data_IF_297727630897
#
_entry.id   IF_297727630897
#
_cell.length_a   1.000
_cell.length_b   1.000
_cell.length_c   1.000
_cell.angle_alpha   90.00
_cell.angle_beta   90.00
_cell.angle_gamma   90.00
#
_symmetry.space_group_name_H-M   'P 1'
#
loop_
_entity.id
_entity.type
_entity.pdbx_description
1 polymer ?
#
# COMPACT_ATOMS: atom_id res chain seq x y z
N UNK A 1 3.60 75.71 18.06
CA UNK A 1 3.58 77.25 19.06
C UNK A 1 2.44 75.73 19.98
N UNK A 2 3.80 75.63 21.01
CA UNK A 2 3.57 74.47 22.51
C UNK A 2 3.67 73.11 22.16
N UNK A 3 4.48 72.46 22.67
CA UNK A 3 4.89 71.30 23.40
C UNK A 3 3.90 70.93 24.73
N UNK A 4 4.17 69.26 25.61
CA UNK A 4 5.39 69.01 26.07
C UNK A 4 5.15 67.70 25.79
N UNK A 5 6.55 67.16 25.89
CA UNK A 5 7.29 66.15 26.85
C UNK A 5 6.80 64.64 27.16
N UNK A 6 7.17 63.80 27.68
CA UNK A 6 8.83 63.28 27.82
C UNK A 6 8.10 61.59 28.01
N UNK A 7 9.16 60.43 27.99
CA UNK A 7 10.25 59.90 28.98
C UNK A 7 10.70 58.76 27.77
N UNK A 8 12.10 58.45 28.68
CA UNK A 8 13.03 58.12 27.63
C UNK A 8 13.52 56.70 28.78
N UNK A 9 14.10 55.27 28.05
CA UNK A 9 15.08 54.90 28.18
C UNK A 9 15.45 53.38 27.38
N UNK A 10 16.20 53.17 26.48
CA UNK A 10 17.97 52.57 26.57
C UNK A 10 18.47 51.98 28.22
N UNK A 11 19.35 50.86 27.46
CA UNK A 11 19.81 50.12 26.80
C UNK A 11 20.71 49.15 27.28
N UNK A 12 20.70 48.02 26.90
CA UNK A 12 21.64 46.86 26.53
C UNK A 12 22.88 46.17 27.67
N UNK A 13 22.72 44.94 27.13
CA UNK A 13 24.31 43.76 27.45
C UNK A 13 24.82 44.25 29.22
N UNK A 14 25.53 43.36 28.72
CA UNK A 14 25.97 41.46 28.64
C UNK A 14 26.77 41.07 29.53
N UNK A 15 27.24 39.96 29.46
CA UNK A 15 28.38 38.96 29.82
C UNK A 15 28.46 38.93 31.54
N UNK A 16 28.82 37.61 32.06
CA UNK A 16 29.65 36.82 32.64
C UNK A 16 30.17 36.96 33.73
N UNK A 17 30.87 35.93 34.33
CA UNK A 17 31.63 34.75 35.39
C UNK A 17 31.98 35.30 36.40
N UNK A 18 32.58 34.57 37.03
CA UNK A 18 33.40 34.13 38.54
C UNK A 18 33.14 32.99 39.45
N UNK A 19 33.89 32.05 39.42
CA UNK A 19 34.93 31.53 40.00
C UNK A 19 34.98 31.28 41.28
N UNK A 20 34.92 29.89 41.79
CA UNK A 20 36.13 29.33 42.46
C UNK A 20 36.53 28.55 43.46
N UNK A 21 37.06 27.28 43.48
CA UNK A 21 37.49 26.70 44.38
C UNK A 21 36.86 25.96 45.89
N UNK A 22 37.34 24.98 45.76
CA UNK A 22 38.39 24.30 46.66
C UNK A 22 38.00 22.82 47.20
N UNK A 23 39.22 22.05 47.49
CA UNK A 23 40.15 20.45 47.57
C UNK A 23 39.54 19.40 48.20
N UNK A 24 39.16 18.17 47.47
CA UNK A 24 40.04 17.24 48.04
C UNK A 24 39.08 15.98 49.45
N UNK A 25 39.05 15.35 49.18
CA UNK A 25 39.79 13.52 49.82
C UNK A 25 38.97 12.21 49.44
N UNK A 26 39.85 11.38 49.41
CA UNK A 26 39.35 10.11 48.95
C UNK A 26 38.19 9.16 50.19
N UNK A 27 37.72 8.36 50.06
CA UNK A 27 38.06 7.08 49.53
C UNK A 27 36.83 6.02 49.37
N UNK A 28 36.76 4.61 49.09
CA UNK A 28 35.95 3.45 49.02
C UNK A 28 34.85 3.16 48.55
N UNK A 29 34.70 2.49 47.45
CA UNK A 29 34.24 0.95 46.77
C UNK A 29 32.89 0.84 47.04
N UNK A 30 31.89 0.54 45.87
CA UNK A 30 30.97 -0.12 45.50
C UNK A 30 30.56 -0.61 44.36
N UNK A 31 30.75 -1.55 43.95
CA UNK A 31 30.68 -2.39 43.12
C UNK A 31 29.04 -2.45 42.68
N UNK A 32 28.89 -1.69 41.46
CA UNK A 32 27.30 -2.09 40.92
C UNK A 32 27.55 -2.02 39.32
N UNK A 33 27.59 -3.13 38.72
CA UNK A 33 28.13 -3.13 37.13
C UNK A 33 26.48 -2.73 36.71
N UNK A 34 26.71 -1.64 36.29
CA UNK A 34 25.24 -1.35 35.31
C UNK A 34 25.37 -1.99 34.14
N UNK A 35 24.84 -3.04 33.94
CA UNK A 35 24.18 -3.91 32.40
C UNK A 35 23.89 -3.22 31.67
N UNK A 36 24.29 -2.64 30.87
CA UNK A 36 23.66 -1.90 29.22
C UNK A 36 22.84 -3.01 29.28
N UNK A 37 21.48 -3.29 28.89
CA UNK A 37 20.92 -3.99 27.99
C UNK A 37 21.09 -3.52 26.51
N UNK A 38 22.57 -4.47 25.89
CA UNK A 38 22.33 -4.33 24.30
C UNK A 38 20.82 -5.06 24.09
N UNK A 39 20.10 -4.44 23.82
CA UNK A 39 18.99 -4.56 22.83
C UNK A 39 19.66 -5.65 21.66
N UNK A 40 19.27 -7.02 21.56
CA UNK A 40 19.36 -7.72 21.17
C UNK A 40 18.57 -7.72 20.10
N UNK A 41 19.05 -7.09 18.60
CA UNK A 41 18.18 -7.11 17.40
C UNK A 41 18.53 -8.44 16.95
N UNK A 42 17.13 -9.07 17.25
CA UNK A 42 17.11 -10.60 16.96
C UNK A 42 17.26 -10.66 15.50
N UNK A 43 18.59 -10.71 15.05
CA UNK A 43 18.62 -10.67 13.26
C UNK A 43 18.35 -12.56 12.86
N UNK A 44 16.97 -12.32 12.37
CA UNK A 44 16.43 -12.96 11.90
C UNK A 44 17.20 -13.84 10.94
N UNK A 45 17.49 -15.35 11.07
CA UNK A 45 18.34 -16.33 10.37
C UNK A 45 17.58 -15.91 9.13
N UNK A 46 18.14 -15.49 7.94
CA UNK A 46 17.62 -15.32 6.27
C UNK A 46 16.70 -16.88 6.44
N UNK A 47 15.62 -16.58 6.13
CA UNK A 47 14.66 -17.98 5.90
C UNK A 47 15.57 -18.44 4.43
N UNK A 48 16.03 -20.07 4.60
CA UNK A 48 16.31 -20.52 3.27
C UNK A 48 15.27 -19.52 2.06
N UNK A 49 16.41 -20.30 0.97
CA UNK A 49 15.24 -19.98 -0.06
C UNK A 49 14.13 -21.36 -0.13
N UNK A 50 12.78 -20.82 -0.76
CA UNK A 50 11.74 -21.65 -0.68
C UNK A 50 10.98 -21.19 -1.60
N UNK A 51 10.89 -22.09 -3.13
CA UNK A 51 9.68 -22.12 -4.12
C UNK A 51 8.12 -21.84 -3.37
N UNK A 52 7.99 -20.52 -3.91
CA UNK A 52 6.49 -19.87 -3.26
C UNK A 52 5.62 -20.58 -4.49
N UNK A 53 5.91 -20.71 -5.69
CA UNK A 53 4.68 -21.41 -6.26
C UNK A 53 4.33 -23.05 -5.69
N UNK A 54 4.86 -23.76 -5.12
CA UNK A 54 4.91 -25.14 -4.79
C UNK A 54 3.11 -25.39 -4.49
N UNK A 55 3.01 -24.46 -3.47
CA UNK A 55 1.27 -25.03 -3.39
C UNK A 55 0.43 -24.09 -3.52
N UNK A 56 0.57 -23.37 -4.05
CA UNK A 56 -0.14 -23.01 -5.17
C UNK A 56 -1.05 -23.79 -6.58
N UNK A 57 -2.44 -23.62 -6.38
CA UNK A 57 -2.86 -24.37 -7.33
C UNK A 57 -2.94 -23.91 -9.00
N UNK A 58 -2.58 -24.20 -9.68
CA UNK A 58 -2.23 -24.16 -11.35
C UNK A 58 -3.78 -24.24 -12.34
N UNK A 59 -3.80 -23.45 -13.00
CA UNK A 59 -4.94 -23.20 -13.99
C UNK A 59 -4.41 -23.83 -15.26
N UNK A 60 -4.99 -24.89 -15.88
CA UNK A 60 -3.84 -25.42 -17.39
C UNK A 60 -4.73 -24.67 -18.26
N UNK A 61 -4.11 -24.69 -20.00
CA UNK A 61 -4.86 -23.63 -21.03
C UNK A 61 -5.15 -22.63 -20.37
N UNK A 62 -4.62 -22.03 -19.76
CA UNK A 62 -4.53 -20.60 -19.41
C UNK A 62 -3.61 -19.71 -19.55
N UNK A 63 -3.29 -18.66 -19.53
CA UNK A 63 -2.60 -17.85 -19.73
C UNK A 63 -2.89 -16.22 -19.09
N UNK A 64 -2.19 -15.12 -18.57
CA UNK A 64 -2.52 -13.96 -18.10
C UNK A 64 -1.96 -13.19 -19.43
N UNK A 65 -2.49 -12.65 -20.72
CA UNK A 65 -2.15 -12.16 -21.32
C UNK A 65 -1.73 -10.74 -21.67
N UNK A 66 -1.28 -9.67 -22.91
CA UNK A 66 -0.54 -9.08 -22.37
C UNK A 66 -1.43 -7.66 -22.04
N UNK A 67 -2.66 -7.83 -21.66
CA UNK A 67 -3.97 -6.81 -21.59
C UNK A 67 -4.22 -7.47 -19.82
N UNK A 68 -3.02 -8.31 -19.21
CA UNK A 68 -4.16 -8.70 -17.65
C UNK A 68 -5.47 -9.79 -17.86
N UNK A 69 -5.74 -9.79 -19.13
CA UNK A 69 -6.92 -10.80 -18.92
C UNK A 69 -6.07 -12.59 -18.36
N UNK A 70 -7.50 -13.51 -18.02
CA UNK A 70 -7.09 -14.90 -18.38
C UNK A 70 -7.78 -15.18 -19.81
N UNK A 71 -6.67 -15.71 -20.35
CA UNK A 71 -6.96 -15.94 -21.59
C UNK A 71 -6.82 -16.86 -21.79
N UNK A 72 -8.01 -18.19 -22.67
CA UNK A 72 -7.46 -19.36 -22.98
C UNK A 72 -6.76 -19.90 -24.04
N UNK A 73 -5.53 -20.63 -23.67
CA UNK A 73 -4.07 -20.74 -24.40
C UNK A 73 -3.64 -22.30 -24.10
N UNK A 74 -4.17 -23.49 -24.45
CA UNK A 74 -4.28 -24.62 -24.69
C UNK A 74 -2.90 -25.06 -24.41
N UNK A 75 -1.79 -24.57 -24.56
CA UNK A 75 -0.48 -24.78 -24.27
C UNK A 75 0.15 -24.25 -22.97
N UNK A 76 -0.22 -23.32 -22.43
CA UNK A 76 0.02 -22.46 -21.46
C UNK A 76 -0.78 -23.03 -20.03
N UNK A 77 -0.09 -22.57 -18.93
CA UNK A 77 -0.34 -22.84 -17.82
C UNK A 77 -0.32 -21.70 -16.96
N UNK A 78 -1.03 -21.48 -16.14
CA UNK A 78 -0.73 -20.08 -14.93
C UNK A 78 -0.97 -20.65 -13.73
N UNK A 79 -0.40 -19.87 -12.56
CA UNK A 79 -0.82 -20.00 -11.20
C UNK A 79 -2.19 -19.56 -10.75
N UNK A 80 -2.54 -19.65 -9.79
CA UNK A 80 -3.17 -18.52 -8.79
C UNK A 80 -2.53 -17.22 -8.36
N UNK A 81 -2.87 -16.60 -8.30
CA UNK A 81 -2.41 -15.04 -7.26
C UNK A 81 -1.55 -15.84 -6.07
N UNK A 82 -0.09 -15.21 -6.41
CA UNK A 82 0.74 -15.61 -5.31
C UNK A 82 1.03 -13.93 -4.71
N UNK A 83 1.19 -14.28 -3.28
CA UNK A 83 1.69 -12.86 -2.40
C UNK A 83 3.15 -12.28 -2.84
N UNK A 84 2.99 -11.31 -3.30
CA UNK A 84 4.97 -10.70 -3.68
C UNK A 84 4.95 -9.67 -2.89
N UNK A 85 6.23 -9.57 -2.62
CA UNK A 85 6.99 -8.34 -1.80
C UNK A 85 8.03 -7.41 -2.88
N UNK A 86 7.91 -6.18 -2.91
CA UNK A 86 8.66 -5.54 -3.91
C UNK A 86 9.87 -5.25 -3.32
N UNK A 87 10.15 -5.48 -1.80
CA UNK A 87 11.02 -5.64 -1.53
C UNK A 87 12.55 -6.44 -1.07
N UNK A 88 11.55 -7.44 -1.82
CA UNK A 88 12.32 -8.89 -1.72
C UNK A 88 12.80 -9.64 -3.25
N UNK A 89 13.65 -9.97 -3.51
CA UNK A 89 14.04 -10.44 -4.84
C UNK A 89 13.60 -11.70 -4.72
N UNK A 90 13.33 -12.16 -6.56
CA UNK A 90 12.53 -13.37 -6.58
C UNK A 90 13.31 -14.02 -7.84
N UNK A 91 13.55 -15.27 -7.97
CA UNK A 91 14.16 -15.85 -9.43
C UNK A 91 12.58 -16.48 -9.89
N UNK A 92 13.09 -16.93 -11.11
CA UNK A 92 12.15 -17.52 -12.22
C UNK A 92 13.04 -18.63 -12.64
N UNK A 93 12.70 -19.94 -12.30
CA UNK A 93 14.14 -20.83 -12.74
C UNK A 93 14.15 -21.17 -14.34
N UNK A 94 12.80 -20.76 -15.07
CA UNK A 94 12.40 -21.16 -16.47
C UNK A 94 11.65 -20.32 -17.07
N UNK A 95 11.67 -20.30 -18.76
CA UNK A 95 11.11 -19.46 -19.38
C UNK A 95 9.56 -19.33 -18.81
N UNK A 96 9.04 -17.57 -18.27
CA UNK A 96 7.82 -17.87 -18.27
C UNK A 96 7.31 -15.93 -18.21
N UNK A 97 5.86 -15.96 -18.04
CA UNK A 97 5.56 -14.66 -18.15
C UNK A 97 4.88 -14.60 -17.01
N UNK A 98 5.65 -13.29 -16.09
CA UNK A 98 5.17 -12.78 -14.82
C UNK A 98 4.54 -11.38 -14.77
N UNK A 99 2.84 -11.38 -14.55
CA UNK A 99 1.82 -10.57 -14.62
C UNK A 99 1.88 -9.75 -13.29
N UNK A 100 2.19 -8.89 -12.89
CA UNK A 100 2.11 -8.05 -11.63
C UNK A 100 0.56 -7.79 -11.47
N UNK A 101 0.37 -7.18 -10.29
CA UNK A 101 -1.49 -6.96 -9.81
C UNK A 101 -0.99 -6.00 -8.46
N UNK A 102 -1.66 -5.03 -8.40
CA UNK A 102 -2.49 -4.92 -7.29
C UNK A 102 -4.06 -5.19 -6.91
N UNK A 103 -3.69 -6.34 -5.71
CA UNK A 103 -5.10 -6.64 -5.72
C UNK A 103 -5.48 -7.77 -6.65
N UNK A 104 -6.90 -6.80 -7.26
CA UNK A 104 -7.23 -7.01 -8.38
C UNK A 104 -6.74 -6.37 -9.81
N UNK A 105 -6.10 -5.22 -9.84
CA UNK A 105 -6.31 -3.84 -10.85
C UNK A 105 -4.72 -4.94 -11.47
N UNK A 106 -4.54 -4.97 -12.87
CA UNK A 106 -3.50 -5.18 -13.58
C UNK A 106 -2.46 -4.52 -13.22
N UNK A 107 -1.47 -4.34 -13.48
CA UNK A 107 -0.60 -3.76 -13.52
C UNK A 107 0.72 -3.96 -15.05
N UNK A 108 1.07 -4.80 -15.42
CA UNK A 108 1.81 -5.35 -16.55
C UNK A 108 2.46 -6.80 -16.15
N UNK A 109 3.09 -7.63 -17.47
CA UNK A 109 3.50 -8.47 -18.15
C UNK A 109 4.44 -8.54 -18.47
N UNK A 110 6.08 -8.98 -17.80
CA UNK A 110 7.05 -9.48 -18.17
C UNK A 110 7.21 -10.23 -18.40
N UNK A 111 7.64 -10.61 -19.91
CA UNK A 111 8.68 -11.87 -20.30
C UNK A 111 10.09 -12.02 -19.87
N UNK A 112 10.50 -13.66 -19.16
CA UNK A 112 11.33 -13.83 -18.99
C UNK A 112 11.84 -15.27 -20.11
N UNK A 113 13.06 -14.94 -20.53
CA UNK A 113 13.42 -15.67 -21.76
C UNK A 113 14.01 -17.01 -21.27
N UNK A 114 14.39 -17.83 -22.38
CA UNK A 114 14.68 -18.97 -22.29
C UNK A 114 16.27 -19.22 -21.57
N UNK A 115 16.64 -18.16 -21.41
CA UNK A 115 18.60 -17.84 -21.11
C UNK A 115 18.84 -18.29 -19.78
N UNK A 116 18.39 -18.85 -19.23
CA UNK A 116 18.72 -19.23 -17.99
C UNK A 116 16.93 -18.50 -16.65
N UNK A 117 17.88 -18.84 -15.47
CA UNK A 117 17.01 -18.41 -14.46
C UNK A 117 16.96 -16.75 -14.61
N UNK A 118 15.85 -16.00 -14.22
CA UNK A 118 15.86 -14.91 -14.06
C UNK A 118 15.35 -13.89 -12.71
N UNK A 119 16.14 -12.96 -12.65
CA UNK A 119 15.80 -12.29 -11.23
C UNK A 119 14.66 -11.37 -11.67
N UNK A 120 13.33 -11.44 -11.19
CA UNK A 120 12.60 -10.59 -11.78
C UNK A 120 12.39 -9.12 -11.51
N UNK A 121 11.86 -8.40 -12.41
CA UNK A 121 11.67 -6.28 -11.66
C UNK A 121 10.89 -6.66 -10.48
N UNK A 122 11.53 -5.61 -9.80
CA UNK A 122 10.99 -5.06 -8.98
C UNK A 122 9.95 -4.22 -9.02
N UNK A 123 8.25 -4.13 -8.69
CA UNK A 123 7.78 -3.64 -8.98
C UNK A 123 6.69 -3.21 -7.47
N UNK A 124 7.63 -2.29 -7.07
CA UNK A 124 6.59 -1.49 -5.71
C UNK A 124 5.20 -1.57 -5.87
N UNK A 125 4.86 -1.06 -6.65
CA UNK A 125 3.06 -1.07 -6.56
C UNK A 125 2.40 -2.20 -7.02
N UNK A 126 3.16 -3.67 -6.70
CA UNK A 126 2.37 -4.64 -7.08
C UNK A 126 2.40 -4.87 -5.74
N UNK A 127 1.23 -6.14 -5.50
CA UNK A 127 0.88 -6.42 -4.85
C UNK A 127 0.94 -8.57 -4.34
N UNK A 128 0.89 -8.74 -5.84
CA UNK A 128 0.42 -9.95 -6.02
C UNK A 128 1.40 -10.31 -7.41
N UNK A 129 1.58 -11.74 -7.74
CA UNK A 129 1.82 -11.69 -9.41
C UNK A 129 1.36 -13.18 -9.59
N UNK A 130 1.07 -13.23 -10.54
CA UNK A 130 0.19 -14.48 -11.72
C UNK A 130 1.46 -15.13 -12.40
N UNK A 131 2.06 -16.53 -12.13
CA UNK A 131 2.98 -17.06 -13.51
C UNK A 131 2.39 -17.57 -14.11
N UNK A 132 2.82 -17.27 -15.39
CA UNK A 132 1.93 -18.23 -17.01
C UNK A 132 3.57 -18.69 -17.30
N UNK A 133 3.44 -19.66 -17.90
CA UNK A 133 4.30 -20.54 -18.26
C UNK A 133 3.60 -21.92 -19.34
N UNK A 134 4.92 -22.19 -20.24
CA UNK A 134 4.36 -23.21 -21.02
C UNK A 134 3.93 -24.64 -20.10
N UNK A 135 2.78 -25.10 -20.70
CA UNK A 135 2.96 -26.49 -19.66
C UNK A 135 3.70 -28.04 -19.74
N UNK A 136 5.05 -27.52 -20.78
CA UNK A 136 6.17 -28.76 -20.61
C UNK A 136 6.87 -28.29 -19.59
N UNK A 137 6.51 -26.73 -18.61
CA UNK A 137 7.95 -26.30 -17.72
C UNK A 137 6.98 -26.67 -16.61
N UNK A 138 5.90 -26.90 -16.36
CA UNK A 138 5.28 -27.22 -15.52
C UNK A 138 5.73 -28.08 -13.90
N UNK A 139 6.62 -28.98 -14.61
CA UNK A 139 7.41 -29.76 -13.68
C UNK A 139 8.78 -29.07 -12.83
N UNK A 140 9.38 -27.66 -14.11
CA UNK A 140 10.41 -27.21 -13.97
C UNK A 140 10.74 -25.85 -13.68
N UNK A 141 9.44 -25.28 -13.41
CA UNK A 141 9.00 -23.86 -13.01
C UNK A 141 8.88 -23.69 -11.76
N UNK A 142 10.30 -22.81 -11.18
CA UNK A 142 9.81 -22.28 -10.21
C UNK A 142 10.11 -20.79 -10.03
N UNK A 143 9.21 -20.80 -8.89
CA UNK A 143 9.58 -19.05 -8.27
C UNK A 143 9.81 -19.26 -7.26
N UNK A 144 11.52 -18.67 -6.98
CA UNK A 144 11.84 -18.65 -5.55
C UNK A 144 12.14 -17.38 -4.85
N UNK A 145 11.81 -17.26 -3.77
CA UNK A 145 12.00 -15.93 -3.05
C UNK A 145 13.38 -15.30 -2.58
N UNK A 146 13.51 -15.55 -3.83
CA UNK A 146 15.87 -14.99 -2.92
C UNK A 146 16.07 -14.69 -4.57
N UNK A 147 17.39 -13.72 -4.65
CA UNK A 147 18.14 -13.58 -5.63
C UNK A 147 18.88 -14.97 -5.63
N UNK A 148 18.71 -16.05 -6.80
CA UNK A 148 19.42 -17.04 -7.33
C UNK A 148 21.19 -16.59 -7.83
N UNK A 149 22.30 -17.31 -7.20
CA UNK A 149 23.25 -16.78 -7.63
C UNK A 149 23.85 -17.35 -9.41
N UNK A 150 23.10 -17.85 -9.63
CA UNK A 150 23.22 -18.52 -11.39
C UNK A 150 21.99 -17.10 -12.33
N UNK A 151 21.01 -16.73 -11.34
CA UNK A 151 20.49 -16.00 -12.23
C UNK A 151 20.75 -14.42 -12.26
N UNK A 152 19.99 -14.12 -13.58
CA UNK A 152 20.34 -12.43 -13.89
C UNK A 152 19.18 -11.73 -14.01
N UNK A 153 19.71 -10.41 -13.79
CA UNK A 153 18.57 -9.39 -13.82
C UNK A 153 18.54 -8.44 -14.96
N UNK A 154 17.83 -7.81 -15.08
CA UNK A 154 17.67 -7.07 -16.41
C UNK A 154 17.00 -7.40 -17.74
N UNK A 155 16.94 -9.04 -17.68
CA UNK A 155 16.24 -9.52 -19.00
C UNK A 155 14.44 -9.47 -18.99
N UNK A 156 14.17 -8.69 -18.40
CA UNK A 156 12.44 -8.64 -18.45
C UNK A 156 12.08 -8.04 -19.43
N UNK A 157 11.05 -8.65 -20.27
CA UNK A 157 10.76 -7.85 -21.78
C UNK A 157 9.33 -7.28 -21.39
N UNK A 158 9.33 -6.36 -21.00
CA UNK A 158 7.72 -5.89 -21.08
C UNK A 158 6.97 -5.89 -22.39
N UNK A 159 6.17 -6.96 -22.16
CA UNK A 159 5.08 -7.24 -23.05
C UNK A 159 3.67 -6.71 -23.57
N UNK A 160 3.59 -5.69 -22.28
CA UNK A 160 2.17 -5.11 -22.25
C UNK A 160 1.94 -3.53 -23.24
N UNK A 161 1.26 -3.48 -23.76
CA UNK A 161 1.20 -2.37 -25.14
C UNK A 161 1.31 -1.33 -23.63
N UNK A 162 2.39 -0.14 -24.35
CA UNK A 162 2.04 1.24 -23.03
C UNK A 162 0.57 1.86 -22.68
N UNK A 163 -0.49 1.74 -23.72
CA UNK A 163 -2.04 2.05 -23.34
C UNK A 163 -2.63 0.84 -22.26
N UNK A 164 -2.13 -0.12 -22.04
CA UNK A 164 -2.63 -1.25 -20.99
C UNK A 164 -2.01 -1.28 -19.73
N UNK A 165 -0.91 -0.54 -19.73
CA UNK A 165 0.21 -0.51 -18.37
C UNK A 165 -1.18 0.30 -17.35
N UNK A 166 -1.52 -0.78 -16.45
CA UNK A 166 -2.34 -0.03 -15.38
C UNK A 166 -1.88 0.15 -14.44
N UNK A 167 -2.31 0.92 -13.47
CA UNK A 167 -1.64 1.44 -12.35
C UNK A 167 -1.56 0.46 -11.24
N UNK A 168 -0.65 0.61 -10.39
CA UNK A 168 -0.39 -0.59 -9.34
C UNK A 168 -0.60 0.34 -7.92
N UNK A 169 -0.02 0.19 -6.65
CA UNK A 169 -0.81 0.88 -5.05
C UNK A 169 -0.83 2.52 -5.72
N UNK A 170 -1.97 3.28 -5.36
CA UNK A 170 -1.57 4.41 -5.31
C UNK A 170 -0.16 4.81 -4.63
N UNK A 171 0.48 6.01 -4.71
CA UNK A 171 1.14 6.54 -3.73
C UNK A 171 0.67 8.12 -3.47
N UNK A 172 0.33 8.15 -2.21
CA UNK A 172 -0.42 9.45 -1.80
C UNK A 172 0.76 10.71 -2.42
N UNK A 173 1.75 10.55 -1.90
CA UNK A 173 2.88 11.54 -2.28
C UNK A 173 3.12 11.74 -3.79
N UNK A 174 2.28 13.11 -4.26
CA UNK A 174 2.04 13.99 -5.50
C UNK A 174 0.88 13.52 -6.17
N UNK A 175 0.13 12.61 -5.28
CA UNK A 175 -1.29 12.66 -5.91
C UNK A 175 -1.97 14.15 -6.53
N UNK A 176 -2.66 13.97 -7.95
CA UNK A 176 -3.20 15.64 -8.46
C UNK A 176 -4.73 14.80 -8.18
N UNK A 177 -5.72 16.10 -7.47
CA UNK A 177 -6.96 15.44 -7.26
C UNK A 177 -7.27 16.37 -6.67
N UNK A 178 -9.05 15.93 -6.43
CA UNK A 178 -10.06 16.86 -6.06
C UNK A 178 -10.46 16.25 -4.47
N UNK A 179 -10.23 16.35 -3.09
CA UNK A 179 -10.57 15.97 -2.19
C UNK A 179 -12.25 16.09 -2.05
N UNK A 180 -12.81 15.01 -2.40
CA UNK A 180 -14.03 14.78 -2.06
C UNK A 180 -14.51 15.08 -0.51
N UNK A 181 -14.34 13.85 0.26
CA UNK A 181 -14.25 14.18 1.52
C UNK A 181 -12.91 13.81 2.07
N UNK A 182 -12.90 14.63 3.16
CA UNK A 182 -11.49 14.52 3.90
C UNK A 182 -11.53 15.32 5.18
N UNK A 183 -10.35 15.43 5.85
CA UNK A 183 -10.84 16.30 7.23
C UNK A 183 -11.38 17.15 7.72
N UNK A 184 -11.23 18.63 6.28
CA UNK A 184 -12.15 19.34 6.49
C UNK A 184 -13.80 19.34 5.94
N UNK A 185 -13.90 18.38 6.27
CA UNK A 185 -15.77 17.68 5.88
C UNK A 185 -15.85 16.16 7.30
N UNK A 186 -15.55 16.71 8.03
CA UNK A 186 -15.58 15.80 9.16
C UNK A 186 -16.46 16.70 10.59
N UNK A 187 -17.38 17.70 10.11
CA UNK A 187 -18.44 19.11 11.02
C UNK A 187 -19.31 18.09 11.24
N UNK A 188 -20.31 17.73 12.25
CA UNK A 188 -21.00 16.74 12.33
C UNK A 188 -22.32 17.20 11.83
N UNK A 189 -22.64 17.21 10.57
CA UNK A 189 -23.33 17.20 9.53
C UNK A 189 -23.42 16.29 8.25
N UNK A 190 -22.32 16.12 8.56
CA UNK A 190 -21.87 15.61 7.11
C UNK A 190 -21.04 13.94 7.52
N UNK A 191 -21.38 13.32 8.14
CA UNK A 191 -20.79 12.35 8.95
C UNK A 191 -22.00 11.56 10.51
N UNK A 192 -22.11 10.60 10.41
CA UNK A 192 -23.22 9.69 11.51
C UNK A 192 -22.04 8.74 12.43
N UNK A 193 -22.50 8.92 13.42
CA UNK A 193 -21.43 8.25 14.26
C UNK A 193 -22.19 7.28 15.11
N UNK A 194 -21.56 6.16 15.32
CA UNK A 194 -21.65 5.07 15.75
C UNK A 194 -22.56 4.11 15.13
N UNK A 195 -22.33 4.37 13.56
CA UNK A 195 -23.23 3.28 13.00
C UNK A 195 -22.28 3.00 11.86
N UNK A 196 -22.34 1.48 11.40
CA UNK A 196 -21.89 1.63 10.03
C UNK A 196 -22.79 0.58 9.24
N UNK A 197 -22.67 0.64 7.69
CA UNK A 197 -23.40 -0.18 6.63
C UNK A 197 -22.81 -1.47 6.64
N UNK A 198 -23.93 -2.66 6.65
CA UNK A 198 -23.54 -3.49 6.37
C UNK A 198 -23.65 -4.66 5.14
N UNK A 199 -23.22 -5.44 4.73
CA UNK A 199 -23.26 -6.32 3.37
C UNK A 199 -24.55 -6.14 2.62
N UNK A 200 -25.60 -5.89 3.75
CA UNK A 200 -27.25 -6.11 2.74
C UNK A 200 -27.86 -5.11 2.70
N UNK A 201 -26.74 -3.41 3.13
CA UNK A 201 -27.29 -2.01 2.97
C UNK A 201 -28.13 -1.56 4.31
N UNK A 202 -27.99 -2.36 5.36
CA UNK A 202 -28.65 -1.84 6.56
C UNK A 202 -27.20 -1.08 7.59
N UNK A 203 -28.18 0.10 8.14
CA UNK A 203 -27.40 0.52 9.11
C UNK A 203 -27.67 -0.18 10.46
N UNK A 204 -25.79 -0.79 11.24
CA UNK A 204 -26.13 -0.84 12.07
C UNK A 204 -25.22 -0.18 13.19
N UNK A 205 -25.83 -1.14 14.36
CA UNK A 205 -24.87 0.12 15.74
C UNK A 205 -23.50 -0.27 15.55
N UNK A 206 -22.52 0.47 15.71
CA UNK A 206 -21.34 0.24 16.21
C UNK A 206 -20.73 1.63 16.53
N UNK A 207 -20.62 1.42 17.43
CA UNK A 207 -19.91 2.83 18.19
C UNK A 207 -18.43 3.30 18.30
N UNK A 208 -17.86 2.44 17.18
CA UNK A 208 -16.34 2.57 17.06
C UNK A 208 -16.32 2.78 15.46
N UNK A 209 -17.50 2.93 14.89
CA UNK A 209 -17.23 3.70 13.55
C UNK A 209 -18.46 4.84 12.88
N UNK A 210 -17.73 5.51 12.07
CA UNK A 210 -18.38 6.43 11.18
C UNK A 210 -18.84 6.40 10.41
N UNK A 211 -20.86 6.38 9.31
CA UNK A 211 -20.66 6.79 7.98
C UNK A 211 -20.74 8.40 7.42
N UNK A 212 -20.54 8.35 6.59
CA UNK A 212 -20.20 9.46 5.48
C UNK A 212 -21.74 10.06 5.50
N UNK A 213 -22.35 11.52 4.81
CA UNK A 213 -23.52 11.44 4.05
C UNK A 213 -23.24 10.86 3.04
N UNK A 214 -24.58 10.46 2.04
CA UNK A 214 -23.69 10.05 0.36
C UNK A 214 -22.82 10.99 -0.46
N UNK A 215 -21.81 11.10 -0.81
CA UNK A 215 -21.06 11.02 -1.72
C UNK A 215 -21.69 11.03 -2.73
N UNK A 216 -21.60 11.92 -4.08
CA UNK A 216 -21.69 11.41 -5.36
C UNK A 216 -20.21 11.30 -6.34
N UNK A 217 -20.42 9.96 -7.28
CA UNK A 217 -19.67 8.66 -7.15
C UNK A 217 -19.91 9.03 -8.85
N UNK A 218 -18.87 8.82 -9.41
CA UNK A 218 -18.92 8.38 -10.82
C UNK A 218 -18.24 7.19 -11.44
N UNK A 219 -18.34 5.91 -11.86
CA UNK A 219 -17.94 4.73 -12.39
C UNK A 219 -16.88 5.05 -12.75
N UNK A 220 -17.11 5.89 -13.87
CA UNK A 220 -15.51 6.24 -15.06
C UNK A 220 -14.65 7.25 -14.37
N UNK A 221 -15.06 7.50 -13.35
CA UNK A 221 -13.61 8.56 -12.69
C UNK A 221 -13.18 7.32 -11.89
N UNK A 222 -11.53 7.96 -11.56
CA UNK A 222 -10.69 7.47 -10.45
C UNK A 222 -10.23 7.76 -9.42
N UNK A 223 -10.91 7.28 -7.98
CA UNK A 223 -10.67 7.34 -6.54
C UNK A 223 -9.87 7.03 -6.08
N UNK A 224 -9.47 7.69 -4.78
CA UNK A 224 -7.89 7.11 -4.16
C UNK A 224 -9.02 6.94 -2.83
N UNK A 225 -9.03 6.08 -2.14
CA UNK A 225 -9.15 5.97 -0.49
C UNK A 225 -8.02 5.86 0.22
N UNK A 226 -7.89 6.74 1.06
CA UNK A 226 -6.16 6.66 2.22
C UNK A 226 -6.39 5.87 3.39
N UNK A 227 -7.36 5.51 3.70
CA UNK A 227 -7.91 4.73 5.22
C UNK A 227 -8.86 3.72 4.87
N UNK A 228 -8.31 2.47 6.06
CA UNK A 228 -9.13 1.29 5.60
C UNK A 228 -10.84 1.83 5.86
N UNK A 229 -11.55 1.04 5.13
CA UNK A 229 -13.59 1.10 4.68
C UNK A 229 -13.98 0.12 4.48
N UNK A 230 -14.99 0.43 4.99
CA UNK A 230 -16.16 0.12 4.32
C UNK A 230 -17.39 0.95 3.17
N UNK A 231 -17.12 0.99 1.92
CA UNK A 231 -17.63 1.59 0.55
C UNK A 231 -19.06 0.42 0.15
N UNK A 232 -20.34 1.09 0.48
CA UNK A 232 -21.56 1.62 0.24
C UNK A 232 -22.04 1.94 -1.05
N UNK A 233 -22.14 1.15 -2.50
CA UNK A 233 -22.37 1.82 -3.34
C UNK A 233 -23.99 2.05 -3.72
N UNK A 234 -24.73 2.71 -4.26
CA UNK A 234 -26.21 3.26 -4.77
C UNK A 234 -26.52 3.43 -5.88
N UNK A 235 -27.61 3.24 -6.40
CA UNK A 235 -28.14 4.00 -7.44
C UNK A 235 -29.22 4.79 -7.22
N UNK A 236 -28.94 6.02 -6.80
CA UNK A 236 -29.67 6.99 -5.94
C UNK A 236 -29.65 6.98 -4.66
N UNK A 237 -31.24 6.31 -4.01
CA UNK A 237 -31.25 5.36 -2.79
C UNK A 237 -31.44 4.19 -2.73
N UNK A 238 -31.35 3.25 -4.06
CA UNK A 238 -31.11 1.78 -4.52
C UNK A 238 -29.49 1.45 -3.88
N UNK A 239 -29.77 0.84 -2.74
CA UNK A 239 -28.42 0.02 -2.01
C UNK A 239 -28.11 -1.19 -3.43
N UNK A 240 -26.85 -1.19 -3.72
CA UNK A 240 -26.40 -2.32 -4.43
C UNK A 240 -25.49 -3.14 -3.67
N UNK A 241 -24.35 -2.92 -3.11
CA UNK A 241 -23.42 -3.68 -2.70
C UNK A 241 -22.42 -2.66 -1.62
N UNK A 242 -21.84 -3.14 -1.07
CA UNK A 242 -20.62 -2.81 -0.05
C UNK A 242 -19.05 -3.76 -0.34
N UNK A 243 -18.83 -3.22 -0.70
CA UNK A 243 -17.27 -3.52 -0.74
C UNK A 243 -16.12 -2.74 0.23
N UNK A 244 -15.33 -3.80 1.14
CA UNK A 244 -14.68 -3.59 2.36
C UNK A 244 -13.50 -3.43 1.69
N UNK A 245 -12.41 -2.44 2.35
CA UNK A 245 -10.77 -1.97 1.57
C UNK A 245 -9.79 -2.24 3.03
N UNK A 246 -9.39 -2.91 3.22
CA UNK A 246 -8.33 -3.08 4.02
C UNK A 246 -6.83 -2.62 4.06
N UNK A 247 -6.24 -2.65 2.80
CA UNK A 247 -5.37 -2.29 2.22
C UNK A 247 -5.26 -1.25 1.24
N UNK A 248 -4.72 0.04 1.77
CA UNK A 248 -4.75 1.17 1.74
C UNK A 248 -2.85 2.06 1.36
N UNK A 249 -3.09 3.02 0.53
CA UNK A 249 -4.33 4.02 -0.09
C UNK A 249 -4.53 2.93 -1.08
N UNK A 250 -5.61 2.85 -1.66
CA UNK A 250 -6.20 1.96 -3.01
C UNK A 250 -7.16 2.86 -3.34
N UNK A 251 -7.13 2.65 -4.82
CA UNK A 251 -8.70 2.93 -5.91
C UNK A 251 -9.76 2.44 -5.18
N UNK A 252 -11.10 3.35 -5.37
CA UNK A 252 -12.07 2.39 -5.05
C UNK A 252 -12.75 1.68 -6.02
N UNK A 253 -13.69 0.44 -6.09
CA UNK A 253 -13.41 -0.49 -7.46
C UNK A 253 -14.48 0.17 -8.48
N UNK A 254 -14.89 0.07 -9.49
CA UNK A 254 -15.79 0.20 -10.19
C UNK A 254 -17.02 -0.47 -10.11
N UNK A 255 -18.01 0.39 -9.42
CA UNK A 255 -19.40 -0.92 -9.42
C UNK A 255 -20.37 -0.07 -10.28
N UNK A 256 -20.96 -0.51 -11.45
CA UNK A 256 -21.66 -0.57 -12.95
C UNK A 256 -23.00 0.10 -12.26
N UNK A 257 -23.51 0.91 -12.62
CA UNK A 257 -24.80 1.81 -12.30
C UNK A 257 -24.82 2.35 -10.93
N UNK A 258 -23.64 2.79 -9.88
CA UNK A 258 -23.67 3.49 -8.75
C UNK A 258 -23.46 5.10 -9.57
N UNK A 259 -24.05 5.55 -8.67
CA UNK A 259 -23.48 6.99 -8.90
C UNK A 259 -23.87 7.45 -7.44
N UNK A 260 -23.39 7.28 -5.94
CA UNK A 260 -23.32 7.58 -4.97
C UNK A 260 -22.73 6.60 -4.23
N UNK A 261 -21.75 6.94 -3.03
CA UNK A 261 -20.95 6.25 -1.80
C UNK A 261 -21.28 6.34 -0.68
N UNK A 262 -21.54 5.91 0.34
CA UNK A 262 -21.33 6.31 1.56
C UNK A 262 -19.97 5.11 2.36
N UNK A 263 -19.08 6.16 2.83
CA UNK A 263 -17.90 5.29 3.13
C UNK A 263 -18.69 5.05 4.98
N UNK A 264 -18.19 3.63 5.36
CA UNK A 264 -18.05 3.68 6.79
C UNK A 264 -16.85 3.27 7.31
N UNK A 265 -15.75 3.95 8.04
CA UNK A 265 -14.74 3.91 8.54
C UNK A 265 -14.85 3.87 10.34
N UNK A 266 -13.76 3.27 10.51
CA UNK A 266 -13.09 2.99 12.67
C UNK A 266 -12.54 4.58 12.74
N UNK A 267 -13.26 4.93 13.85
CA UNK A 267 -12.79 6.12 14.91
C UNK A 267 -11.49 6.62 14.61
N UNK A 268 -10.17 5.46 15.10
CA UNK A 268 -8.83 5.16 14.41
C UNK A 268 -8.52 6.56 13.53
N UNK A 269 -9.54 6.38 12.45
CA UNK A 269 -8.94 6.76 10.87
C UNK A 269 -9.70 8.00 10.65
N UNK A 270 -9.92 8.70 11.93
CA UNK A 270 -10.83 9.84 11.62
C UNK A 270 -9.93 10.88 11.12
N UNK A 271 -8.58 11.30 11.33
CA UNK A 271 -7.58 12.23 10.43
C UNK A 271 -7.10 11.64 9.57
N UNK A 272 -7.08 10.13 8.93
CA UNK A 272 -6.48 9.77 7.91
C UNK A 272 -7.43 9.33 6.84
N UNK A 273 -8.51 9.83 6.52
CA UNK A 273 -9.22 8.99 5.76
C UNK A 273 -9.32 10.82 4.74
N UNK A 274 -8.98 9.96 4.06
CA UNK A 274 -9.60 11.27 1.83
C UNK A 274 -10.33 10.12 1.30
N UNK A 275 -11.14 10.78 0.39
CA UNK A 275 -11.18 10.58 -1.03
C UNK A 275 -10.66 11.26 -2.16
N UNK A 276 -9.74 11.11 -2.40
CA UNK A 276 -9.87 12.04 -3.92
C UNK A 276 -9.93 11.27 -5.00
N UNK A 277 -10.92 12.03 -5.99
CA UNK A 277 -10.83 12.20 -7.43
C UNK A 277 -10.09 12.73 -7.97
N UNK A 278 -9.21 11.47 -8.90
CA UNK A 278 -8.02 11.93 -10.07
C UNK A 278 -8.32 12.46 -11.08
N UNK A 279 -7.22 13.46 -11.37
CA UNK A 279 -7.37 13.98 -12.60
C UNK A 279 -7.17 13.79 -13.82
#
# INVERSE_FOLDING_TARGET
MEEPESVETETEAEETSDNDSSENRETESGDEETAEEAETETTKEPAEPVNIMADIELVEGHWINYSGEDDARAHMTRTNPIEYNSGQDYTVTTASYVSYFYGNEFIKTNNYGHDGPHIIESVPEADRVIVSFSESEKDTVQLINEASEDASAGNEVNTTPDELIGRGQPVEEGMTGTIMFGQDFLTGDDVFTGERIDDEGNFVDDESYYVTGALAYKPSEDYVITAPSYISYYTGRRFIETVEITAVPAYLPEVKGANYINISFHDDYLFDLNIIELE
#
